data_IF_399938838692
#
_entry.id   IF_399938838692
#
_cell.length_a   1.000
_cell.length_b   1.000
_cell.length_c   1.000
_cell.angle_alpha   90.00
_cell.angle_beta   90.00
_cell.angle_gamma   90.00
#
_symmetry.space_group_name_H-M   'P 1'
#
loop_
_entity.id
_entity.type
_entity.pdbx_description
1 polymer ?
#
# COMPACT_ATOMS: atom_id res chain seq x y z
N UNK A 1 -21.44 -19.82 18.99
CA UNK A 1 -21.07 -21.19 19.14
C UNK A 1 -21.56 -21.73 20.08
N UNK A 2 -21.32 -21.42 21.62
CA UNK A 2 -21.70 -22.01 22.47
C UNK A 2 -23.33 -22.49 22.80
N UNK A 3 -23.86 -21.56 22.19
CA UNK A 3 -25.67 -21.02 22.31
C UNK A 3 -26.07 -22.30 21.19
N UNK A 4 -25.38 -22.99 19.96
CA UNK A 4 -25.30 -24.00 19.34
C UNK A 4 -25.10 -25.15 19.91
N UNK A 5 -24.49 -25.21 21.02
CA UNK A 5 -23.88 -26.62 21.70
C UNK A 5 -22.20 -27.08 20.95
N UNK A 6 -21.43 -25.52 20.35
CA UNK A 6 -19.98 -26.17 19.92
C UNK A 6 -19.42 -25.74 21.34
N UNK A 7 -18.32 -26.11 21.62
CA UNK A 7 -17.50 -25.82 22.56
C UNK A 7 -16.30 -25.47 21.79
N UNK A 8 -15.74 -24.29 22.35
CA UNK A 8 -14.61 -23.69 21.59
C UNK A 8 -13.33 -23.51 22.78
N UNK A 9 -11.78 -23.89 22.13
CA UNK A 9 -10.87 -23.36 23.09
C UNK A 9 -10.27 -22.65 22.32
N UNK A 10 -10.17 -21.11 23.41
CA UNK A 10 -8.99 -20.06 22.52
C UNK A 10 -7.95 -20.06 22.93
N UNK A 11 -7.63 -19.79 21.89
CA UNK A 11 -5.86 -19.81 21.86
C UNK A 11 -5.67 -18.18 21.07
N UNK A 12 -4.71 -17.45 21.91
CA UNK A 12 -4.42 -15.90 21.57
C UNK A 12 -3.26 -16.03 21.20
N UNK A 13 -3.44 -15.54 19.92
CA UNK A 13 -1.88 -15.40 18.90
C UNK A 13 -2.41 -14.03 18.24
N UNK A 14 -0.88 -13.47 18.04
CA UNK A 14 -0.47 -12.81 17.07
C UNK A 14 -0.77 -13.20 15.32
N UNK A 15 -1.42 -12.46 14.39
CA UNK A 15 -1.46 -12.56 13.06
C UNK A 15 0.44 -13.67 12.94
N UNK A 16 1.15 -12.78 13.65
CA UNK A 16 2.32 -13.21 12.81
C UNK A 16 2.87 -14.67 13.20
N UNK A 17 2.29 -15.30 14.66
CA UNK A 17 2.07 -16.54 15.06
C UNK A 17 1.16 -17.31 13.88
N UNK A 18 0.07 -16.97 13.48
CA UNK A 18 -0.72 -17.63 13.13
C UNK A 18 -0.10 -18.18 11.72
N UNK A 19 0.50 -17.12 11.08
CA UNK A 19 1.21 -16.76 9.79
C UNK A 19 2.51 -17.71 10.30
N UNK A 20 3.77 -17.97 10.63
CA UNK A 20 5.05 -18.46 10.79
C UNK A 20 4.10 -20.07 11.37
N UNK A 21 3.34 -20.69 11.87
CA UNK A 21 3.36 -22.08 12.73
C UNK A 21 1.82 -22.62 12.33
N UNK A 22 0.59 -22.07 11.88
CA UNK A 22 -0.45 -22.54 11.36
C UNK A 22 -0.71 -22.42 9.77
N UNK A 23 -0.63 -21.05 9.28
CA UNK A 23 -0.94 -21.06 8.27
C UNK A 23 -0.49 -21.58 7.01
N UNK A 24 0.71 -22.17 6.89
CA UNK A 24 1.39 -22.91 6.01
C UNK A 24 1.26 -24.51 6.14
N UNK A 25 1.10 -24.58 7.35
CA UNK A 25 0.76 -26.24 7.83
C UNK A 25 -0.38 -26.75 7.72
N UNK A 26 -1.56 -25.94 7.57
CA UNK A 26 -3.42 -25.88 7.79
C UNK A 26 -3.37 -26.00 8.87
N UNK A 27 -2.90 -26.29 10.40
CA UNK A 27 -2.92 -27.02 11.35
C UNK A 27 -3.63 -25.91 12.24
N UNK A 28 -5.02 -25.78 11.86
CA UNK A 28 -5.64 -25.06 12.67
C UNK A 28 -7.10 -25.42 12.61
N UNK A 29 -7.65 -25.39 13.39
CA UNK A 29 -9.51 -25.18 13.04
C UNK A 29 -10.20 -24.30 12.24
N UNK A 30 -10.28 -23.04 13.58
CA UNK A 30 -11.03 -22.10 12.98
C UNK A 30 -10.21 -20.66 13.92
N UNK A 31 -10.24 -19.76 12.90
CA UNK A 31 -9.04 -18.49 13.71
C UNK A 31 -9.92 -17.18 13.01
N UNK A 32 -9.60 -16.11 13.19
CA UNK A 32 -10.34 -14.59 12.77
C UNK A 32 -9.20 -14.13 12.27
N UNK A 33 -9.03 -14.18 10.50
CA UNK A 33 -8.34 -13.10 9.90
C UNK A 33 -9.31 -11.94 9.37
N UNK A 34 -8.20 -11.07 8.92
CA UNK A 34 -9.29 -9.69 8.22
C UNK A 34 -8.10 -9.66 6.61
N UNK A 35 -9.28 -9.41 5.72
CA UNK A 35 -8.20 -8.62 4.12
C UNK A 35 -8.68 -7.33 4.44
N UNK A 36 -7.92 -6.67 3.72
CA UNK A 36 -8.09 -5.27 2.94
C UNK A 36 -8.03 -5.74 1.33
N UNK A 37 -9.25 -4.71 1.03
CA UNK A 37 -9.37 -4.91 -0.57
C UNK A 37 -9.11 -3.66 -1.02
N UNK A 38 -8.84 -4.04 -2.50
CA UNK A 38 -8.17 -2.54 -3.51
C UNK A 38 -9.55 -1.95 -4.13
N UNK A 39 -9.69 -0.81 -5.03
CA UNK A 39 -10.87 -0.69 -5.64
C UNK A 39 -10.98 -0.92 -6.29
N UNK A 40 -9.70 -1.99 -7.14
CA UNK A 40 -10.22 -2.86 -8.28
C UNK A 40 -10.36 -4.57 -7.33
N UNK A 41 -11.76 -5.50 -7.41
CA UNK A 41 -12.11 -6.27 -6.02
C UNK A 41 -10.78 -7.55 -6.50
N UNK A 42 -9.92 -7.57 -7.98
CA UNK A 42 -9.56 -8.57 -8.62
C UNK A 42 -8.39 -9.12 -7.52
N UNK A 43 -8.07 -8.80 -6.22
CA UNK A 43 -6.89 -9.15 -5.31
C UNK A 43 -8.15 -10.09 -4.19
N UNK A 44 -8.99 -9.33 -3.70
CA UNK A 44 -9.97 -9.73 -2.97
C UNK A 44 -10.82 -11.32 -3.57
N UNK A 45 -10.96 -11.08 -4.56
CA UNK A 45 -11.45 -12.16 -5.38
C UNK A 45 -10.34 -13.71 -5.62
N UNK A 46 -8.95 -13.16 -5.65
CA UNK A 46 -7.86 -14.16 -6.08
C UNK A 46 -7.44 -14.79 -4.99
N UNK A 47 -7.60 -14.76 -3.69
CA UNK A 47 -8.07 -15.64 -2.78
C UNK A 47 -8.34 -16.82 -2.62
N UNK A 48 -9.26 -16.66 -3.35
CA UNK A 48 -10.53 -18.06 -3.69
C UNK A 48 -9.92 -19.05 -4.57
N UNK A 49 -9.15 -18.51 -5.43
CA UNK A 49 -8.72 -19.82 -6.47
C UNK A 49 -7.88 -20.88 -6.42
N UNK A 50 -7.63 -21.87 -6.44
CA UNK A 50 -7.25 -23.24 -5.96
C UNK A 50 -5.50 -22.85 -6.34
N UNK A 51 -4.79 -21.71 -6.90
CA UNK A 51 -3.63 -21.66 -6.97
C UNK A 51 -2.84 -20.84 -6.12
N UNK A 52 -3.93 -20.42 -4.83
CA UNK A 52 -3.58 -19.33 -3.88
C UNK A 52 -3.53 -20.61 -3.11
N UNK A 53 -3.55 -21.61 -2.58
CA UNK A 53 -3.68 -22.51 -1.76
C UNK A 53 -2.30 -22.35 -0.66
N UNK A 54 -2.11 -21.98 0.54
CA UNK A 54 -1.10 -22.07 1.32
C UNK A 54 -0.51 -20.56 0.59
N UNK A 55 -0.75 -19.74 -0.27
CA UNK A 55 -0.47 -18.26 -0.42
C UNK A 55 -1.10 -17.37 -0.28
N UNK A 56 -2.19 -17.06 -0.60
CA UNK A 56 -2.90 -16.22 0.01
C UNK A 56 -4.44 -16.58 0.40
N UNK A 57 -4.31 -17.85 0.57
CA UNK A 57 -5.43 -18.44 1.43
C UNK A 57 -5.02 -19.84 2.00
N UNK A 58 -5.21 -19.70 3.39
CA UNK A 58 -5.11 -20.91 4.45
C UNK A 58 -5.70 -22.04 4.04
N UNK A 59 -7.10 -21.70 4.01
CA UNK A 59 -7.94 -22.73 4.01
C UNK A 59 -8.51 -23.83 2.52
N UNK A 60 -7.03 -23.68 1.49
CA UNK A 60 -6.70 -24.08 0.63
C UNK A 60 -8.30 -24.56 -0.62
N UNK A 61 -8.90 -23.35 -0.40
CA UNK A 61 -10.34 -23.78 -1.65
C UNK A 61 -9.86 -23.92 -2.59
N UNK A 62 -10.85 -24.68 -3.29
CA UNK A 62 -10.40 -25.11 -4.35
C UNK A 62 -12.02 -25.63 -5.23
N UNK A 63 -11.83 -25.05 -6.26
CA UNK A 63 -13.11 -25.11 -7.31
C UNK A 63 -12.91 -24.92 -8.47
N UNK A 64 -12.92 -26.08 -9.24
CA UNK A 64 -12.69 -25.50 -11.20
C UNK A 64 -13.79 -24.73 -11.69
N UNK A 65 -14.91 -24.50 -11.27
CA UNK A 65 -16.20 -23.39 -11.45
C UNK A 65 -15.42 -21.69 -11.10
N UNK A 66 -15.27 -21.41 -9.85
CA UNK A 66 -14.79 -20.41 -9.27
C UNK A 66 -13.52 -20.27 -10.12
N UNK A 67 -12.68 -21.02 -10.40
CA UNK A 67 -11.16 -20.76 -10.79
C UNK A 67 -11.67 -20.00 -12.60
N UNK A 68 -12.59 -21.13 -13.37
CA UNK A 68 -12.76 -20.36 -14.37
C UNK A 68 -13.23 -19.07 -14.38
N UNK A 69 -14.40 -18.56 -13.12
CA UNK A 69 -14.72 -17.39 -13.14
C UNK A 69 -14.29 -16.05 -13.22
N UNK A 70 -12.69 -16.61 -12.17
CA UNK A 70 -11.91 -15.79 -12.08
C UNK A 70 -10.96 -15.42 -13.65
N UNK A 71 -10.82 -16.22 -13.84
CA UNK A 71 -10.11 -16.35 -15.32
C UNK A 71 -11.09 -15.18 -16.32
N UNK A 72 -12.19 -15.51 -16.44
CA UNK A 72 -13.05 -15.05 -17.49
C UNK A 72 -13.09 -13.32 -16.64
N UNK A 73 -13.27 -13.39 -15.57
CA UNK A 73 -13.50 -11.49 -15.59
C UNK A 73 -12.27 -10.52 -15.51
N UNK A 74 -11.27 -11.40 -16.04
CA UNK A 74 -10.10 -10.72 -16.23
C UNK A 74 -10.20 -10.51 -17.73
N UNK A 75 -11.28 -11.06 -18.55
CA UNK A 75 -11.06 -11.08 -20.00
C UNK A 75 -12.30 -9.61 -20.28
N UNK A 76 -12.93 -9.26 -19.49
CA UNK A 76 -14.20 -8.36 -19.59
C UNK A 76 -13.85 -6.92 -19.78
N UNK A 77 -13.69 -6.25 -20.69
CA UNK A 77 -13.47 -5.15 -20.62
C UNK A 77 -14.44 -4.08 -20.52
N UNK A 78 -15.52 -4.23 -20.81
CA UNK A 78 -16.92 -3.94 -20.90
C UNK A 78 -16.98 -3.43 -18.81
N UNK A 79 -17.01 -2.52 -18.59
CA UNK A 79 -17.05 -2.03 -16.92
C UNK A 79 -18.25 -2.48 -16.32
N UNK A 80 -19.51 -2.14 -16.85
CA UNK A 80 -20.83 -2.38 -16.39
C UNK A 80 -20.77 -3.94 -16.43
N UNK A 81 -20.69 -5.12 -17.70
CA UNK A 81 -20.23 -6.17 -17.59
C UNK A 81 -19.93 -6.82 -16.73
N UNK A 82 -18.54 -6.59 -16.28
CA UNK A 82 -17.67 -6.96 -15.63
C UNK A 82 -18.12 -6.49 -13.94
N UNK A 83 -18.65 -5.77 -13.95
CA UNK A 83 -19.32 -5.12 -12.36
C UNK A 83 -20.37 -6.47 -12.45
N UNK A 84 -21.02 -6.75 -13.35
CA UNK A 84 -22.11 -8.03 -13.34
C UNK A 84 -21.68 -9.32 -13.18
N UNK A 85 -20.83 -9.44 -13.49
CA UNK A 85 -20.12 -10.97 -13.59
C UNK A 85 -19.54 -10.73 -12.42
N UNK A 86 -18.52 -10.48 -11.83
CA UNK A 86 -18.02 -9.86 -10.38
C UNK A 86 -19.01 -10.08 -9.16
N UNK A 87 -20.17 -9.54 -9.52
CA UNK A 87 -21.41 -9.69 -8.47
C UNK A 87 -22.09 -11.35 -8.32
N UNK A 88 -22.17 -11.98 -9.60
CA UNK A 88 -22.29 -13.32 -9.79
C UNK A 88 -21.07 -14.44 -9.34
N UNK A 89 -20.19 -13.86 -9.29
CA UNK A 89 -18.94 -14.59 -8.45
C UNK A 89 -19.21 -14.75 -7.20
N UNK A 90 -19.35 -13.27 -6.44
CA UNK A 90 -19.40 -12.97 -4.96
C UNK A 90 -20.11 -13.77 -4.14
N UNK A 91 -21.90 -13.76 -5.28
CA UNK A 91 -22.43 -14.67 -4.88
C UNK A 91 -22.39 -16.07 -4.57
N UNK A 92 -21.87 -16.44 -6.21
CA UNK A 92 -21.17 -18.04 -6.18
C UNK A 92 -20.55 -18.75 -4.49
N UNK A 93 -19.36 -17.49 -4.37
CA UNK A 93 -18.41 -18.32 -3.27
C UNK A 93 -18.85 -17.82 -1.86
N UNK A 94 -20.10 -16.98 -1.93
CA UNK A 94 -20.65 -16.40 -0.47
C UNK A 94 -21.58 -18.35 -0.25
N UNK A 95 -22.11 -18.60 -1.26
CA UNK A 95 -23.01 -19.76 -1.16
C UNK A 95 -22.38 -21.19 -1.01
N UNK A 96 -20.74 -20.93 -1.20
CA UNK A 96 -20.15 -22.10 -1.32
C UNK A 96 -19.03 -22.09 0.75
N UNK A 97 -19.36 -20.95 1.29
CA UNK A 97 -18.98 -20.61 2.56
C UNK A 97 -17.47 -21.00 2.33
N UNK A 98 -16.36 -20.96 1.99
CA UNK A 98 -15.37 -21.27 2.27
C UNK A 98 -14.51 -20.38 3.29
N UNK A 99 -15.43 -19.31 4.15
CA UNK A 99 -15.09 -18.26 4.98
C UNK A 99 -16.64 -17.62 5.62
N UNK A 100 -16.35 -17.54 6.87
CA UNK A 100 -17.31 -17.15 7.42
C UNK A 100 -17.55 -15.25 7.40
N UNK A 101 -17.75 -14.41 6.57
CA UNK A 101 -18.02 -12.85 6.84
C UNK A 101 -18.15 -12.26 7.79
N UNK A 102 -17.43 -12.18 9.00
CA UNK A 102 -17.77 -11.75 10.09
C UNK A 102 -18.56 -10.17 10.84
N UNK A 103 -18.00 -9.06 9.79
CA UNK A 103 -18.19 -7.75 9.45
C UNK A 103 -17.13 -7.07 8.61
N UNK A 104 -17.71 -6.23 7.92
CA UNK A 104 -16.64 -4.76 7.59
C UNK A 104 -16.27 -3.98 8.68
N UNK A 105 -15.21 -4.09 9.00
CA UNK A 105 -14.44 -3.01 10.24
C UNK A 105 -14.72 -1.55 9.56
N UNK A 106 -15.25 -0.67 10.38
CA UNK A 106 -14.59 1.04 10.03
C UNK A 106 -13.36 0.97 10.73
N UNK A 107 -12.47 1.40 9.95
CA UNK A 107 -10.78 2.18 10.47
C UNK A 107 -10.72 3.28 10.90
N UNK A 108 -10.53 3.05 12.37
CA UNK A 108 -10.37 4.04 13.77
C UNK A 108 -8.81 4.39 13.58
N UNK A 109 -8.84 5.58 12.83
CA UNK A 109 -6.77 6.64 12.71
C UNK A 109 -6.82 7.56 13.73
N UNK A 110 -6.11 7.54 13.98
CA UNK A 110 -5.53 9.33 14.59
C UNK A 110 -4.05 9.59 13.91
N UNK A 111 -4.32 11.14 13.58
CA UNK A 111 -3.67 11.50 12.47
C UNK A 111 -2.85 13.32 13.28
N UNK A 112 -2.25 13.61 12.86
CA UNK A 112 -1.55 14.37 13.32
C UNK A 112 -2.06 16.16 12.23
N UNK A 113 -3.76 16.46 12.69
CA UNK A 113 -4.42 16.70 11.64
C UNK A 113 -4.06 18.20 12.48
N UNK A 114 -3.53 18.47 13.83
CA UNK A 114 -3.06 20.04 14.37
C UNK A 114 -1.96 20.19 14.07
N UNK A 115 -1.12 19.46 12.86
CA UNK A 115 0.36 20.09 13.03
C UNK A 115 0.69 19.85 11.25
N UNK A 116 -0.51 18.92 10.86
CA UNK A 116 -0.58 18.71 8.87
C UNK A 116 -1.68 19.71 8.42
N UNK A 117 -2.09 19.78 7.13
CA UNK A 117 -2.77 20.01 6.25
C UNK A 117 -2.64 19.67 4.96
N UNK A 118 -3.97 19.48 3.95
CA UNK A 118 -3.82 18.58 2.77
C UNK A 118 -3.62 17.09 3.17
N UNK A 119 -4.32 16.86 4.12
CA UNK A 119 -4.68 15.38 4.31
C UNK A 119 -6.29 15.16 3.57
N UNK A 120 -6.02 14.10 2.32
CA UNK A 120 -6.75 13.57 1.40
C UNK A 120 -7.19 12.28 1.84
N UNK A 121 -8.58 11.54 1.94
CA UNK A 121 -9.22 10.40 2.22
C UNK A 121 -8.80 9.39 1.11
N UNK A 122 -8.80 8.79 1.37
CA UNK A 122 -8.79 7.14 0.11
C UNK A 122 -10.15 6.04 0.61
N UNK A 123 -11.35 6.21 -0.05
CA UNK A 123 -11.52 6.68 -1.46
C UNK A 123 -11.98 8.36 -0.58
N UNK A 124 -11.99 9.24 -1.20
CA UNK A 124 -12.89 10.88 -1.14
C UNK A 124 -13.50 10.98 -0.35
N UNK A 125 -14.89 9.71 -0.22
CA UNK A 125 -16.07 9.77 0.70
C UNK A 125 -16.00 8.36 1.57
N UNK A 126 -15.42 8.95 2.88
CA UNK A 126 -15.66 7.76 4.03
C UNK A 126 -14.31 7.00 3.80
N UNK A 127 -13.51 7.40 3.01
CA UNK A 127 -12.19 6.67 2.77
C UNK A 127 -11.10 7.05 4.15
N UNK A 128 -10.45 6.36 4.34
CA UNK A 128 -8.98 6.40 5.43
C UNK A 128 -8.04 7.72 5.25
N UNK A 129 -7.58 8.08 6.05
CA UNK A 129 -6.82 8.82 5.84
C UNK A 129 -4.82 8.09 5.99
N UNK A 130 -5.05 7.65 6.54
CA UNK A 130 -3.58 6.73 6.53
C UNK A 130 -3.56 5.42 6.12
N UNK A 131 -2.60 4.36 5.45
CA UNK A 131 -2.35 3.43 4.98
C UNK A 131 -3.54 3.51 4.17
N UNK A 132 -3.61 3.90 3.03
CA UNK A 132 -4.45 3.49 1.87
C UNK A 132 -3.70 3.72 0.55
N UNK A 133 -4.09 3.63 -0.80
CA UNK A 133 -3.86 3.51 -2.20
C UNK A 133 -2.96 4.01 -2.63
N UNK A 134 -1.99 5.35 -1.84
CA UNK A 134 -1.33 6.25 -2.42
C UNK A 134 -1.21 7.87 -1.54
N UNK A 135 -2.08 8.23 -2.73
CA UNK A 135 -2.10 9.86 -2.93
C UNK A 135 -2.30 10.46 -1.62
N UNK A 136 -2.69 10.27 0.04
CA UNK A 136 -3.03 10.43 0.78
C UNK A 136 -2.14 11.49 1.59
N UNK A 137 -0.96 11.16 1.35
CA UNK A 137 0.23 11.29 1.74
C UNK A 137 0.80 12.90 1.02
N UNK A 138 0.57 12.82 -0.65
CA UNK A 138 1.44 14.10 -1.35
C UNK A 138 0.66 15.36 -1.36
N UNK A 139 -0.32 16.01 -0.50
CA UNK A 139 -0.54 17.03 -0.11
C UNK A 139 -0.44 17.54 0.96
N UNK A 140 0.41 16.73 1.96
CA UNK A 140 1.02 17.31 3.09
C UNK A 140 1.74 18.20 3.11
N UNK A 141 1.43 19.71 4.53
CA UNK A 141 1.99 20.19 4.60
C UNK A 141 2.19 20.54 5.83
N UNK A 142 3.13 21.07 6.33
CA UNK A 142 3.10 21.55 8.00
C UNK A 142 2.43 22.55 8.08
N UNK A 143 1.41 22.94 8.79
CA UNK A 143 0.70 23.74 9.61
C UNK A 143 2.08 24.81 9.76
N UNK A 144 1.90 25.96 9.12
CA UNK A 144 3.06 26.85 9.27
C UNK A 144 2.92 27.38 10.76
N UNK A 145 4.68 26.88 11.44
CA UNK A 145 4.50 27.23 12.49
C UNK A 145 4.45 28.67 12.23
N UNK A 146 3.50 29.29 13.60
CA UNK A 146 3.53 30.63 13.92
C UNK A 146 4.60 31.41 13.79
N UNK A 147 4.83 32.04 12.55
CA UNK A 147 6.09 32.86 12.34
C UNK A 147 7.15 32.37 12.84
N UNK A 148 7.96 31.96 12.43
CA UNK A 148 9.45 31.78 13.34
C UNK A 148 10.56 32.13 12.75
N UNK A 149 10.64 33.61 12.48
CA UNK A 149 12.06 34.23 12.22
C UNK A 149 12.17 34.00 10.72
N UNK A 150 12.21 35.53 10.40
CA UNK A 150 12.82 35.98 8.49
C UNK A 150 14.25 35.57 8.27
N UNK A 151 14.62 34.45 8.46
CA UNK A 151 15.79 33.78 7.91
C UNK A 151 16.31 35.14 6.65
N UNK A 152 17.13 36.07 6.92
CA UNK A 152 18.08 36.79 5.99
C UNK A 152 18.61 35.74 5.39
N UNK A 153 18.06 35.92 3.73
CA UNK A 153 18.59 35.11 2.91
C UNK A 153 20.29 35.03 2.61
N UNK A 154 20.88 34.21 2.21
CA UNK A 154 22.60 34.84 1.71
C UNK A 154 22.40 35.72 0.80
N UNK A 155 23.33 36.89 1.74
CA UNK A 155 23.26 37.81 0.38
C UNK A 155 24.23 37.62 -0.76
N UNK A 156 23.33 38.77 -1.65
CA UNK A 156 23.90 38.03 -3.14
C UNK A 156 25.10 38.59 -3.63
N UNK A 157 25.82 39.10 -2.58
CA UNK A 157 27.30 39.25 -2.55
C UNK A 157 28.01 38.05 -2.69
N UNK A 158 27.94 36.88 -1.71
CA UNK A 158 28.37 35.56 -2.05
C UNK A 158 28.16 34.97 -3.05
N UNK A 159 27.09 34.97 -3.99
CA UNK A 159 27.36 34.25 -4.92
C UNK A 159 27.82 34.67 -6.02
N UNK A 160 27.94 36.21 -5.92
CA UNK A 160 28.81 36.91 -6.71
C UNK A 160 30.01 36.39 -6.23
N UNK A 161 31.15 36.33 -5.55
CA UNK A 161 32.19 35.62 -4.76
C UNK A 161 32.44 34.37 -5.04
N UNK A 162 31.10 33.30 -4.88
CA UNK A 162 31.10 32.13 -5.14
C UNK A 162 31.73 31.85 -6.59
N UNK A 163 30.60 32.46 -7.56
CA UNK A 163 31.06 32.54 -9.27
C UNK A 163 32.30 32.88 -9.95
N UNK A 164 33.09 33.98 -9.23
CA UNK A 164 34.23 34.39 -9.35
C UNK A 164 35.34 33.76 -8.87
N UNK A 165 35.30 32.73 -7.71
CA UNK A 165 36.44 31.51 -7.16
C UNK A 165 36.31 30.73 -8.41
N UNK A 166 35.15 30.31 -8.83
CA UNK A 166 35.07 29.04 -9.77
C UNK A 166 35.49 29.55 -11.11
N UNK A 167 35.18 30.58 -11.64
CA UNK A 167 36.00 31.08 -12.38
C UNK A 167 37.65 31.03 -12.61
N UNK A 168 38.17 31.55 -11.82
CA UNK A 168 39.42 31.77 -11.37
C UNK A 168 39.85 30.04 -10.85
N UNK A 169 39.33 29.13 -10.30
CA UNK A 169 39.66 28.01 -10.56
C UNK A 169 40.06 27.18 -12.00
N UNK A 170 38.82 27.68 -12.94
CA UNK A 170 38.90 26.93 -14.04
C UNK A 170 39.89 27.50 -14.71
N UNK A 171 40.02 28.91 -14.47
CA UNK A 171 41.19 29.80 -15.54
C UNK A 171 42.26 28.96 -14.82
N UNK A 172 42.75 29.16 -13.95
CA UNK A 172 44.02 28.55 -13.27
C UNK A 172 43.75 26.58 -14.09
N UNK A 173 43.33 25.80 -13.53
CA UNK A 173 43.48 24.36 -14.78
C UNK A 173 43.56 24.03 -16.00
N UNK A 174 42.83 25.46 -16.49
CA UNK A 174 43.03 25.12 -18.09
C UNK A 174 44.57 26.10 -18.60
N UNK A 175 45.21 26.79 -17.48
CA UNK A 175 46.02 27.87 -17.73
C UNK A 175 47.60 26.62 -17.39
N UNK A 176 47.39 25.96 -16.50
CA UNK A 176 48.65 25.04 -15.99
C UNK A 176 48.09 23.88 -16.57
N UNK A 177 47.49 23.39 -17.46
CA UNK A 177 47.12 22.64 -18.50
C UNK A 177 48.21 23.12 -19.65
N UNK A 178 47.68 24.15 -20.30
CA UNK A 178 48.62 24.29 -21.16
C UNK A 178 50.27 24.75 -20.82
N UNK A 179 50.45 24.64 -20.15
CA UNK A 179 51.87 24.84 -19.44
C UNK A 179 52.99 23.62 -19.39
N UNK A 180 51.88 21.90 -19.37
CA UNK A 180 52.38 21.02 -19.55
C UNK A 180 52.48 20.97 -20.70
N UNK A 181 52.28 21.10 -21.63
CA UNK A 181 52.18 20.66 -22.89
C UNK A 181 53.34 21.24 -23.58
N UNK A 182 54.21 21.88 -23.12
CA UNK A 182 55.52 22.64 -23.86
C UNK A 182 56.79 22.02 -23.18
N UNK A 183 56.72 20.72 -22.44
CA UNK A 183 57.59 19.53 -21.95
C UNK A 183 57.83 18.79 -22.90
N UNK A 184 57.32 18.34 -23.93
CA UNK A 184 57.53 17.07 -24.56
C UNK A 184 57.30 17.84 -26.61
N UNK A 185 58.30 18.42 -26.99
CA UNK A 185 58.89 18.41 -28.38
C UNK A 185 60.34 18.43 -28.48
#
# INVERSE_FOLDING_TARGET
LQQIGIGVKLQSMSDKQIENNNWYTGDFDAYVWGWGGDPDPNFILSIFITSQCLGWSDGCYSNPTYDKMFAHQSTLLDHTARVAYIQKMQQFIYDQIPEIVLNYPNYLQAYRSDRFTGWKPEPTNGGTYLFGWGNQYQGLQPLAAAEGGSSSGIPSVLWVVLGLVVVAVIAFVVLSRRRRGEEEA
#
